data_IF_860780833721
#
_entry.id   IF_860780833721
#
_cell.length_a   1.000
_cell.length_b   1.000
_cell.length_c   1.000
_cell.angle_alpha   90.00
_cell.angle_beta   90.00
_cell.angle_gamma   90.00
#
_symmetry.space_group_name_H-M   'P 1'
#
loop_
_entity.id
_entity.type
_entity.pdbx_description
1 polymer ?
#
# COMPACT_ATOMS: atom_id res chain seq x y z
N UNK A 1 25.19 -55.87 -47.43
CA UNK A 1 24.05 -55.42 -46.31
C UNK A 1 24.36 -54.31 -45.73
N UNK A 2 23.93 -53.16 -45.61
CA UNK A 2 24.21 -52.09 -45.26
C UNK A 2 23.18 -51.21 -44.67
N UNK A 3 22.98 -51.71 -43.39
CA UNK A 3 21.89 -50.67 -42.23
C UNK A 3 22.04 -49.78 -41.92
N UNK A 4 21.39 -48.63 -42.71
CA UNK A 4 21.30 -47.20 -42.47
C UNK A 4 20.03 -47.27 -40.94
N UNK A 5 20.95 -46.46 -40.30
CA UNK A 5 19.87 -46.21 -38.70
C UNK A 5 19.62 -44.60 -39.06
N UNK A 6 18.54 -43.88 -39.14
CA UNK A 6 18.28 -42.30 -39.26
C UNK A 6 18.49 -41.62 -37.76
N UNK A 7 19.08 -40.70 -37.79
CA UNK A 7 19.35 -40.50 -36.67
C UNK A 7 18.02 -39.26 -36.24
N UNK A 8 17.09 -39.37 -35.03
CA UNK A 8 16.93 -38.63 -34.71
C UNK A 8 17.42 -37.23 -34.03
N UNK A 9 17.35 -36.00 -34.73
CA UNK A 9 17.38 -35.19 -34.33
C UNK A 9 16.70 -34.45 -33.09
N UNK A 10 16.63 -34.59 -31.59
CA UNK A 10 16.29 -34.10 -30.56
C UNK A 10 16.28 -32.89 -30.72
N UNK A 11 15.30 -32.08 -30.82
CA UNK A 11 15.25 -30.50 -30.72
C UNK A 11 14.80 -29.69 -29.38
N UNK A 12 15.79 -29.17 -28.44
CA UNK A 12 15.25 -29.18 -27.39
C UNK A 12 13.94 -27.84 -27.28
N UNK A 13 13.74 -27.76 -26.61
CA UNK A 13 12.14 -27.50 -26.03
C UNK A 13 12.65 -26.03 -24.71
N UNK A 14 12.56 -25.03 -25.19
CA UNK A 14 13.37 -24.07 -24.45
C UNK A 14 11.87 -23.66 -23.56
N UNK A 15 11.70 -24.25 -22.52
CA UNK A 15 10.80 -23.88 -21.66
C UNK A 15 11.36 -22.88 -20.77
N UNK A 16 10.89 -21.53 -21.81
CA UNK A 16 10.81 -20.18 -20.92
C UNK A 16 9.86 -20.16 -20.22
N UNK A 17 10.47 -19.70 -18.88
CA UNK A 17 10.67 -19.40 -17.34
C UNK A 17 10.16 -18.08 -17.63
N UNK A 18 8.32 -17.71 -17.82
CA UNK A 18 8.43 -16.24 -17.28
C UNK A 18 8.38 -15.98 -15.99
N UNK A 19 9.09 -15.87 -15.53
CA UNK A 19 9.66 -14.77 -13.82
C UNK A 19 8.69 -13.57 -13.82
N UNK A 20 7.23 -13.54 -13.34
CA UNK A 20 6.82 -12.98 -12.92
C UNK A 20 7.27 -12.40 -12.09
N UNK A 21 8.00 -11.30 -11.84
CA UNK A 21 8.45 -10.52 -10.83
C UNK A 21 7.76 -10.21 -9.32
N UNK A 22 8.50 -10.25 -8.22
CA UNK A 22 6.82 -10.13 -7.31
C UNK A 22 6.45 -8.41 -7.43
N UNK A 23 5.35 -8.13 -7.84
CA UNK A 23 5.09 -6.90 -7.59
C UNK A 23 5.52 -6.03 -6.39
N UNK A 24 6.54 -4.99 -6.72
CA UNK A 24 7.05 -4.45 -5.76
C UNK A 24 5.80 -3.39 -4.85
N UNK A 25 4.95 -4.08 -4.21
CA UNK A 25 4.05 -3.28 -2.90
C UNK A 25 5.31 -1.95 -3.02
N UNK A 26 4.58 -0.68 -2.92
CA UNK A 26 5.53 0.24 -2.50
C UNK A 26 5.53 0.32 -1.58
N UNK A 27 6.37 0.80 -0.75
CA UNK A 27 6.89 0.71 0.67
C UNK A 27 6.99 1.92 0.64
N UNK A 28 6.16 2.30 1.95
CA UNK A 28 5.60 4.15 2.36
C UNK A 28 6.86 4.24 3.04
N UNK A 29 7.36 5.65 2.62
CA UNK A 29 8.53 6.04 2.97
C UNK A 29 8.14 6.92 4.70
N UNK A 30 9.17 6.59 5.52
CA UNK A 30 9.29 6.94 6.75
C UNK A 30 9.68 8.54 6.81
N UNK A 31 8.09 9.60 7.00
CA UNK A 31 8.44 10.72 6.90
C UNK A 31 9.15 11.02 9.17
N UNK A 32 8.37 10.39 9.65
CA UNK A 32 8.24 10.38 11.27
C UNK A 32 7.65 10.19 12.52
N UNK A 33 8.08 10.06 12.87
CA UNK A 33 7.32 9.32 14.59
C UNK A 33 7.72 10.14 15.87
N UNK A 34 6.07 9.68 16.64
CA UNK A 34 5.97 10.44 18.47
C UNK A 34 6.00 9.55 18.95
N UNK A 35 6.95 9.28 20.06
CA UNK A 35 6.83 8.20 21.18
C UNK A 35 5.39 8.49 22.23
N UNK A 36 4.55 8.06 22.63
CA UNK A 36 3.13 8.26 23.20
C UNK A 36 3.21 7.68 24.48
N UNK A 37 3.43 6.24 24.65
CA UNK A 37 3.82 6.06 26.22
C UNK A 37 4.65 5.50 26.35
N UNK A 38 5.56 5.79 27.09
CA UNK A 38 6.82 5.10 27.72
C UNK A 38 6.21 3.69 28.10
N UNK A 39 7.46 2.53 27.61
CA UNK A 39 7.68 1.30 28.39
C UNK A 39 8.97 0.81 28.71
N UNK A 40 8.84 0.49 30.02
CA UNK A 40 9.85 -0.24 30.65
C UNK A 40 10.89 -0.98 29.84
N UNK A 41 10.33 -1.73 28.88
CA UNK A 41 10.90 -3.10 28.39
C UNK A 41 10.78 -2.96 27.07
N UNK A 42 11.47 -2.93 26.22
CA UNK A 42 11.23 -2.74 24.62
C UNK A 42 11.09 -1.06 24.44
N UNK A 43 10.73 -1.25 22.71
CA UNK A 43 10.22 0.28 22.32
C UNK A 43 9.03 1.08 22.81
N UNK A 44 8.83 2.33 23.19
CA UNK A 44 7.64 2.45 23.37
C UNK A 44 6.52 2.49 22.02
N UNK A 45 5.14 2.95 22.63
CA UNK A 45 4.28 3.16 22.03
C UNK A 45 4.80 4.19 21.18
N UNK A 46 3.91 4.16 19.87
CA UNK A 46 4.44 5.45 18.79
C UNK A 46 3.15 5.97 17.98
N UNK A 47 3.04 6.98 17.57
CA UNK A 47 2.81 7.21 16.49
C UNK A 47 3.75 7.20 14.85
N UNK A 48 3.32 6.87 14.19
CA UNK A 48 4.67 6.73 12.44
C UNK A 48 3.84 7.60 11.28
N UNK A 49 4.39 8.48 11.05
CA UNK A 49 4.42 9.25 9.69
C UNK A 49 4.65 8.77 8.70
N UNK A 50 4.06 8.46 7.53
CA UNK A 50 4.27 7.45 6.51
C UNK A 50 3.88 8.15 5.03
N UNK A 51 4.51 8.36 4.17
CA UNK A 51 4.12 9.04 2.59
C UNK A 51 4.05 8.03 2.06
N UNK A 52 3.32 8.08 0.85
CA UNK A 52 3.30 6.85 -0.07
C UNK A 52 2.77 7.94 -1.53
N UNK A 53 3.02 8.05 -2.86
CA UNK A 53 2.58 8.35 -4.22
C UNK A 53 1.67 7.31 -4.78
N UNK A 54 0.34 7.77 -5.50
CA UNK A 54 -0.34 7.17 -6.49
C UNK A 54 0.53 6.88 -7.05
N UNK A 55 0.38 5.26 -7.10
CA UNK A 55 1.41 4.59 -8.10
C UNK A 55 0.84 4.66 -9.50
N UNK A 56 -0.10 5.09 -10.09
CA UNK A 56 -0.83 5.28 -11.17
C UNK A 56 -1.33 6.53 -11.72
N UNK A 57 -1.49 7.74 -10.93
CA UNK A 57 -1.65 9.12 -11.16
C UNK A 57 -0.10 9.53 -10.53
N UNK A 58 0.44 10.34 -11.19
CA UNK A 58 1.47 11.08 -10.66
C UNK A 58 0.97 12.24 -10.48
N UNK A 59 1.46 12.98 -9.64
CA UNK A 59 1.41 14.47 -9.00
C UNK A 59 0.11 14.33 -7.79
N UNK A 60 -0.09 13.30 -7.44
CA UNK A 60 -0.69 13.06 -5.99
C UNK A 60 0.62 12.41 -4.63
N UNK A 61 0.78 12.72 -3.25
CA UNK A 61 1.45 12.01 -2.56
C UNK A 61 0.03 12.20 -1.25
N UNK A 62 0.03 11.26 -0.66
CA UNK A 62 -0.41 10.87 0.71
C UNK A 62 0.56 10.37 1.86
N UNK A 63 -0.19 10.96 2.91
CA UNK A 63 0.16 10.82 4.54
C UNK A 63 -0.60 10.05 5.43
N UNK A 64 -0.11 9.02 5.70
CA UNK A 64 -0.55 8.16 6.70
C UNK A 64 -0.29 8.12 8.26
N UNK A 65 -0.44 8.47 9.07
CA UNK A 65 -0.65 8.61 10.34
C UNK A 65 -1.09 7.63 11.16
N UNK A 66 -0.58 6.29 11.79
CA UNK A 66 -1.07 5.54 12.40
C UNK A 66 -0.57 5.26 13.39
N UNK A 67 -0.89 4.95 14.72
CA UNK A 67 -0.13 4.45 15.94
C UNK A 67 0.57 2.62 15.88
N UNK A 68 1.39 2.43 16.35
CA UNK A 68 2.32 1.18 16.59
C UNK A 68 2.70 1.01 18.04
N UNK A 69 2.02 -0.39 18.01
CA UNK A 69 2.43 -0.94 19.26
C UNK A 69 3.52 -1.21 19.88
N UNK A 70 4.42 -0.67 20.89
CA UNK A 70 5.41 -1.07 21.40
C UNK A 70 5.73 -2.37 22.09
N UNK A 71 6.95 -2.13 23.22
CA UNK A 71 6.96 -3.11 24.32
C UNK A 71 7.62 -4.33 23.49
N UNK A 72 8.00 -5.46 24.52
CA UNK A 72 8.62 -6.80 23.96
C UNK A 72 7.33 -7.10 22.73
N UNK A 73 6.60 -7.09 22.96
CA UNK A 73 5.51 -8.03 21.56
C UNK A 73 5.71 -6.86 20.28
N UNK A 74 6.13 -5.50 20.72
CA UNK A 74 5.92 -5.02 19.33
C UNK A 74 7.51 -5.08 19.25
N UNK A 75 8.49 -5.31 19.28
CA UNK A 75 9.71 -5.20 19.19
C UNK A 75 10.12 -6.08 18.32
N UNK A 76 9.29 -7.56 18.70
CA UNK A 76 9.41 -8.48 18.30
C UNK A 76 8.36 -8.86 16.61
N UNK A 77 7.73 -8.00 16.88
CA UNK A 77 6.54 -7.57 15.46
C UNK A 77 5.43 -8.61 15.60
N UNK A 78 5.33 -8.85 16.76
CA UNK A 78 4.25 -10.03 17.49
C UNK A 78 3.04 -9.55 18.01
N UNK A 79 3.24 -7.86 17.99
CA UNK A 79 1.83 -6.75 18.83
C UNK A 79 1.03 -6.46 17.43
N UNK A 80 -0.48 -6.44 17.92
CA UNK A 80 -1.60 -5.82 16.97
C UNK A 80 -1.54 -4.27 17.04
N UNK A 81 -1.28 -3.64 15.70
CA UNK A 81 -1.54 -2.43 16.31
C UNK A 81 -2.52 -2.30 15.79
N UNK A 82 -3.32 -0.79 16.47
CA UNK A 82 -4.45 -0.54 16.73
C UNK A 82 -5.16 0.40 15.28
N UNK A 83 -6.34 -0.21 15.00
CA UNK A 83 -6.62 0.51 13.74
C UNK A 83 -7.28 1.88 13.19
N UNK A 84 -6.61 2.58 14.36
CA UNK A 84 -6.99 4.32 13.96
C UNK A 84 -6.02 4.90 13.11
N UNK A 85 -6.64 5.34 11.77
CA UNK A 85 -4.98 5.93 10.74
C UNK A 85 -5.89 7.18 10.58
N UNK A 86 -5.17 8.08 10.14
CA UNK A 86 -5.20 9.47 9.60
C UNK A 86 -4.84 9.47 8.48
N UNK A 87 -5.50 10.24 7.64
CA UNK A 87 -5.27 10.24 5.98
C UNK A 87 -5.16 11.32 5.30
N UNK A 88 -3.98 12.51 5.06
CA UNK A 88 -4.16 13.69 4.27
C UNK A 88 -3.38 13.12 2.74
N UNK A 89 -4.29 13.53 1.57
CA UNK A 89 -3.48 13.46 0.38
C UNK A 89 -3.37 15.01 -0.23
N UNK A 90 -2.33 15.38 -1.04
CA UNK A 90 -2.09 16.38 -1.75
C UNK A 90 -1.89 16.32 -3.09
N UNK A 91 -2.28 17.22 -4.24
CA UNK A 91 -1.29 17.88 -5.26
C UNK A 91 -0.04 18.12 -5.06
N UNK A 92 0.74 17.39 -5.58
CA UNK A 92 2.74 17.55 -5.63
C UNK A 92 2.62 18.06 -6.78
N UNK A 93 2.26 17.82 -8.03
CA UNK A 93 2.43 18.05 -9.16
C UNK A 93 1.33 18.39 -10.27
N UNK A 94 1.42 18.36 -12.23
CA UNK A 94 0.21 17.85 -12.82
C UNK A 94 -0.25 16.69 -12.68
N UNK A 95 -1.42 17.07 -12.76
CA UNK A 95 -1.99 15.50 -12.78
C UNK A 95 -2.90 15.35 -13.97
N UNK A 96 -2.32 13.93 -14.43
CA UNK A 96 -3.06 13.47 -15.85
C UNK A 96 -3.61 12.07 -15.51
N UNK A 97 -5.17 12.04 -15.48
CA UNK A 97 -5.82 10.78 -15.59
C UNK A 97 -5.87 10.27 -16.59
N UNK A 98 -5.98 8.69 -16.03
CA UNK A 98 -5.64 7.68 -17.31
C UNK A 98 -7.01 7.75 -17.80
N UNK A 99 -7.17 6.92 -19.26
CA UNK A 99 -7.97 6.81 -19.92
C UNK A 99 -9.49 6.00 -19.41
N UNK A 100 -8.89 5.27 -18.30
CA UNK A 100 -10.02 4.15 -17.38
C UNK A 100 -9.58 4.32 -15.91
N UNK A 101 -10.19 4.73 -14.79
CA UNK A 101 -9.90 4.72 -13.57
C UNK A 101 -10.73 3.52 -12.73
N UNK A 102 -10.27 3.03 -12.02
CA UNK A 102 -10.86 1.95 -11.50
C UNK A 102 -11.60 2.57 -10.06
N UNK A 103 -12.35 2.43 -10.04
CA UNK A 103 -13.47 2.85 -8.51
C UNK A 103 -12.90 1.72 -7.57
N UNK A 104 -12.57 2.51 -6.36
CA UNK A 104 -11.57 1.50 -5.24
C UNK A 104 -10.70 1.17 -5.47
N UNK A 105 -9.93 1.23 -6.78
CA UNK A 105 -9.04 0.76 -6.53
C UNK A 105 -7.83 0.72 -4.98
N UNK A 106 -7.02 -0.30 -4.86
CA UNK A 106 -6.18 -0.30 -3.61
C UNK A 106 -4.90 0.63 -4.40
N UNK A 107 -4.52 1.14 -3.85
CA UNK A 107 -3.45 1.93 -4.23
C UNK A 107 -1.93 2.19 -3.04
N UNK A 108 -2.59 1.82 -2.13
CA UNK A 108 -1.40 1.62 -0.66
C UNK A 108 -2.30 0.25 0.35
N UNK A 109 -1.33 -0.06 0.77
CA UNK A 109 -1.51 -1.52 2.19
C UNK A 109 -0.25 -1.26 3.16
N UNK A 110 -0.83 -1.45 4.12
CA UNK A 110 0.53 -2.19 5.14
C UNK A 110 -0.53 -3.21 6.39
N UNK A 111 0.43 -3.85 6.35
CA UNK A 111 0.68 -4.89 7.56
C UNK A 111 0.60 -4.07 8.93
N UNK A 112 -0.65 -4.39 9.93
CA UNK A 112 -0.44 -4.12 10.98
C UNK A 112 -0.84 -5.18 12.04
N UNK A 113 -0.57 -6.16 11.68
CA UNK A 113 -0.46 -7.52 12.41
C UNK A 113 0.33 -8.57 11.90
N UNK A 114 0.51 -9.66 12.55
CA UNK A 114 1.01 -10.78 11.55
C UNK A 114 -0.27 -11.36 11.33
N UNK A 115 -1.28 -11.47 11.30
CA UNK A 115 -2.23 -12.26 11.36
C UNK A 115 -3.49 -11.83 10.98
N UNK A 116 -3.77 -11.17 9.44
CA UNK A 116 -5.41 -10.82 8.81
C UNK A 116 -5.19 -9.57 9.10
N UNK A 117 -4.70 -8.68 9.72
CA UNK A 117 -5.38 -7.02 9.69
C UNK A 117 -4.10 -5.80 9.33
N UNK A 118 -4.87 -5.37 8.14
CA UNK A 118 -4.03 -4.42 7.14
C UNK A 118 -5.07 -2.87 7.44
N UNK A 119 -4.24 -2.22 7.01
CA UNK A 119 -4.49 -0.76 6.94
C UNK A 119 -4.31 -0.46 5.37
N UNK A 120 -5.50 -1.22 4.79
CA UNK A 120 -5.34 -0.06 2.82
C UNK A 120 -5.97 1.34 2.65
N UNK A 121 -5.50 1.85 1.63
CA UNK A 121 -6.02 2.65 0.82
C UNK A 121 -6.39 2.52 -1.07
N UNK A 122 -8.23 3.33 -0.49
CA UNK A 122 -8.56 2.74 -2.10
C UNK A 122 -8.85 4.62 -2.57
N UNK A 123 -8.51 3.98 -3.84
CA UNK A 123 -9.02 5.52 -4.49
C UNK A 123 -10.25 5.48 -5.33
N UNK A 124 -10.74 6.65 -5.61
CA UNK A 124 -11.69 6.86 -6.08
C UNK A 124 -12.30 8.43 -6.89
N UNK A 125 -12.78 8.75 -8.17
CA UNK A 125 -12.61 9.76 -8.68
C UNK A 125 -13.87 10.25 -8.92
N UNK A 126 -13.99 11.53 -8.47
CA UNK A 126 -15.63 12.30 -8.45
C UNK A 126 -15.43 13.28 -9.58
N UNK A 127 -16.15 12.99 -10.14
CA UNK A 127 -16.20 13.53 -11.76
C UNK A 127 -17.16 15.08 -11.76
N UNK A 128 -17.84 15.10 -10.96
CA UNK A 128 -18.59 16.37 -10.01
C UNK A 128 -17.81 17.29 -9.72
N UNK A 129 -16.82 16.94 -8.94
CA UNK A 129 -16.03 18.11 -8.38
C UNK A 129 -15.07 17.61 -8.78
N UNK A 130 -14.49 16.76 -9.99
CA UNK A 130 -12.86 17.16 -10.25
C UNK A 130 -12.08 16.50 -9.23
N UNK A 131 -12.07 15.44 -8.85
CA UNK A 131 -11.12 15.50 -7.67
C UNK A 131 -11.14 13.94 -7.20
N UNK A 132 -9.88 13.40 -6.98
CA UNK A 132 -8.97 12.19 -6.34
C UNK A 132 -9.66 11.76 -4.98
N UNK A 133 -10.12 10.70 -5.05
CA UNK A 133 -10.95 10.46 -3.01
C UNK A 133 -9.84 9.46 -2.37
N UNK A 134 -9.26 9.54 -1.86
CA UNK A 134 -8.91 8.01 -1.11
C UNK A 134 -9.42 8.13 0.39
N UNK A 135 -9.87 7.02 0.28
CA UNK A 135 -10.15 5.97 1.85
C UNK A 135 -9.03 5.15 2.13
N UNK A 136 -8.41 5.60 3.56
CA UNK A 136 -8.10 4.63 4.13
C UNK A 136 -8.84 3.57 5.03
N UNK A 137 -8.86 2.33 5.30
CA UNK A 137 -9.91 1.53 6.12
C UNK A 137 -8.87 0.51 6.47
N UNK A 138 -9.06 -0.12 8.08
CA UNK A 138 -9.21 -1.18 8.18
C UNK A 138 -9.79 -2.16 8.33
N UNK A 139 -9.20 -3.49 7.81
CA UNK A 139 -9.67 -4.77 7.27
C UNK A 139 -10.25 -5.52 8.42
N UNK A 140 -9.75 -4.99 9.58
CA UNK A 140 -10.68 -5.56 10.80
C UNK A 140 -11.96 -4.97 11.54
N UNK A 141 -12.76 -5.43 11.87
CA UNK A 141 -13.89 -4.89 12.36
C UNK A 141 -13.42 -4.52 14.12
N UNK A 142 -13.65 -2.88 14.77
CA UNK A 142 -13.36 -2.77 16.06
C UNK A 142 -14.78 -2.35 16.71
N UNK A 143 -15.24 -2.37 17.54
CA UNK A 143 -16.19 -2.12 18.03
C UNK A 143 -17.65 -2.19 17.14
N UNK A 144 -17.80 -2.95 16.17
CA UNK A 144 -18.92 -3.41 15.56
C UNK A 144 -18.29 -2.59 14.06
N UNK A 145 -17.24 -1.35 13.82
CA UNK A 145 -17.52 -0.82 12.66
C UNK A 145 -15.51 -1.07 12.58
N UNK A 146 -15.58 -0.96 10.80
CA UNK A 146 -14.72 -0.87 10.40
C UNK A 146 -14.10 0.86 10.68
N UNK A 147 -12.83 0.67 10.79
CA UNK A 147 -12.25 2.19 11.22
C UNK A 147 -11.89 3.15 9.58
N UNK A 148 -12.07 4.10 9.22
CA UNK A 148 -11.64 4.70 8.29
C UNK A 148 -11.49 5.97 8.44
N UNK A 149 -10.49 6.65 7.48
CA UNK A 149 -10.70 8.29 7.43
C UNK A 149 -11.03 8.39 6.06
N UNK A 150 -11.04 9.81 5.31
CA UNK A 150 -11.03 10.09 3.70
C UNK A 150 -10.38 11.33 3.64
N UNK A 151 -9.59 11.51 2.40
CA UNK A 151 -8.81 12.76 1.52
C UNK A 151 -9.55 12.54 0.46
N UNK A 152 -9.40 14.30 0.18
CA UNK A 152 -10.18 14.50 -1.06
C UNK A 152 -8.84 15.60 -1.76
N UNK A 153 -8.14 15.33 -3.04
CA UNK A 153 -7.65 15.82 -3.64
C UNK A 153 -7.91 16.72 -5.02
N UNK A 154 -9.00 17.92 -5.09
CA UNK A 154 -9.10 18.52 -6.16
C UNK A 154 -8.00 18.28 -6.94
N UNK A 155 -8.45 18.17 -8.62
CA UNK A 155 -7.40 18.27 -9.59
C UNK A 155 -7.50 19.98 -10.40
N UNK A 156 -6.73 20.87 -9.90
CA UNK A 156 -6.28 22.09 -10.20
C UNK A 156 -4.95 21.94 -11.22
N UNK A 157 -5.53 23.20 -11.86
CA UNK A 157 -4.25 23.57 -13.20
C UNK A 157 -2.54 23.62 -12.07
N UNK A 158 -1.80 23.31 -12.96
CA UNK A 158 -0.29 23.09 -12.02
C UNK A 158 0.65 24.36 -13.00
N UNK A 159 0.87 25.33 -12.51
CA UNK A 159 1.86 26.20 -12.87
C UNK A 159 2.53 27.05 -11.98
#
# INVERSE_FOLDING_TARGET
MTHNFPLIRALPLLLGMLFAGPALADKADPVGEVSTAFKLVGPNHKILVEAFDDPKIAGVACYLARPKTGGVKGGLGLAEDPSHASLSCHQTGPITLPAKLKAGEEVFDVSTSLVFKEQKVVRFYDEKRNALVYLTYSTKLVDGSYKSAVSAVPIMPWG
#
